data_IF_159244893684
#
_entry.id   IF_159244893684
#
_cell.length_a   1.000
_cell.length_b   1.000
_cell.length_c   1.000
_cell.angle_alpha   90.00
_cell.angle_beta   90.00
_cell.angle_gamma   90.00
#
_symmetry.space_group_name_H-M   'P 1'
#
loop_
_entity.id
_entity.type
_entity.pdbx_description
1 polymer ?
#
# COMPACT_ATOMS: atom_id res chain seq x y z
N UNK A 1 34.12 -27.19 9.69
CA UNK A 1 34.16 -25.83 9.55
C UNK A 1 32.88 -25.36 9.86
N UNK A 2 32.49 -24.94 11.04
CA UNK A 2 31.38 -23.67 10.96
C UNK A 2 31.31 -22.49 10.24
N UNK A 3 30.23 -22.59 9.89
CA UNK A 3 29.88 -21.03 8.89
C UNK A 3 29.69 -19.86 9.54
N UNK A 4 30.47 -19.03 9.67
CA UNK A 4 29.39 -17.82 10.59
C UNK A 4 28.49 -17.43 10.20
N UNK A 5 27.40 -17.23 11.42
CA UNK A 5 25.77 -17.01 11.25
C UNK A 5 25.87 -15.66 10.60
N UNK A 6 25.10 -15.23 9.50
CA UNK A 6 24.92 -13.74 9.04
C UNK A 6 24.27 -12.67 10.33
N UNK A 7 24.99 -11.58 10.07
CA UNK A 7 24.64 -10.29 11.63
C UNK A 7 23.17 -10.23 11.14
N UNK A 8 22.41 -10.56 12.08
CA UNK A 8 20.97 -9.58 12.71
C UNK A 8 21.16 -8.70 12.22
N UNK A 9 20.24 -8.12 11.32
CA UNK A 9 19.72 -6.62 10.92
C UNK A 9 19.21 -6.05 12.25
N UNK A 10 19.65 -5.40 12.64
CA UNK A 10 19.53 -5.14 14.00
C UNK A 10 18.69 -3.49 13.46
N UNK A 11 17.20 -3.54 13.25
CA UNK A 11 15.97 -2.71 13.20
C UNK A 11 16.47 -1.24 13.70
N UNK A 12 17.37 -0.51 13.63
CA UNK A 12 17.56 0.49 14.18
C UNK A 12 16.35 1.31 15.07
N UNK A 13 15.51 1.10 16.05
CA UNK A 13 14.65 1.88 16.15
C UNK A 13 15.20 3.43 16.21
N UNK A 14 14.85 4.26 15.11
CA UNK A 14 15.26 6.21 14.87
C UNK A 14 14.78 6.64 16.35
N UNK A 15 15.30 7.31 17.55
CA UNK A 15 14.53 7.99 18.14
C UNK A 15 13.86 8.98 17.71
N UNK A 16 12.42 8.68 18.49
CA UNK A 16 11.31 9.57 18.42
C UNK A 16 11.59 11.33 17.82
N UNK A 17 12.50 11.84 18.00
CA UNK A 17 13.38 13.13 17.81
C UNK A 17 13.83 13.50 16.62
N UNK A 18 13.70 12.18 15.56
CA UNK A 18 14.24 12.30 14.38
C UNK A 18 13.23 11.94 13.23
N UNK A 19 12.01 11.77 13.67
CA UNK A 19 11.01 11.16 12.78
C UNK A 19 10.62 12.49 11.93
N UNK A 20 10.09 12.22 10.89
CA UNK A 20 8.93 13.03 9.73
C UNK A 20 7.68 13.59 10.41
N UNK A 21 6.98 14.62 10.31
CA UNK A 21 5.99 14.77 10.89
C UNK A 21 5.08 15.04 9.02
N UNK A 22 3.78 14.47 9.96
CA UNK A 22 2.83 14.89 8.47
C UNK A 22 2.25 15.99 8.99
N UNK A 23 1.57 17.13 7.74
CA UNK A 23 1.05 18.03 7.90
C UNK A 23 -0.27 18.48 8.93
N UNK A 24 -0.74 16.95 9.39
CA UNK A 24 -2.13 16.74 10.34
C UNK A 24 -1.41 16.21 11.84
N UNK A 25 0.14 16.72 12.37
CA UNK A 25 0.70 16.01 12.95
C UNK A 25 0.18 16.75 14.57
N UNK A 26 -0.25 17.68 14.56
CA UNK A 26 -0.85 18.36 15.43
C UNK A 26 -2.31 18.45 15.96
N UNK A 27 -3.37 18.32 14.43
CA UNK A 27 -4.81 17.43 14.53
C UNK A 27 -4.75 16.38 15.43
N UNK A 28 -3.74 15.28 14.88
CA UNK A 28 -4.00 14.12 15.35
C UNK A 28 -3.68 13.83 16.68
N UNK A 29 -2.87 14.93 17.64
CA UNK A 29 -2.42 14.76 19.11
C UNK A 29 -3.71 15.52 19.60
N UNK A 30 -4.50 16.66 19.14
CA UNK A 30 -5.54 17.25 19.82
C UNK A 30 -6.85 15.88 19.44
N UNK A 31 -6.93 15.15 18.69
CA UNK A 31 -7.93 14.18 18.93
C UNK A 31 -6.84 12.85 19.65
N UNK A 32 -6.37 12.97 20.59
CA UNK A 32 -5.61 12.16 21.12
C UNK A 32 -5.01 10.65 20.74
N UNK A 33 -5.03 10.58 19.36
CA UNK A 33 -4.30 9.48 18.45
C UNK A 33 -3.03 8.77 18.77
N UNK A 34 -3.18 7.61 19.25
CA UNK A 34 -1.44 6.96 19.93
C UNK A 34 -1.06 7.20 18.16
N UNK A 35 0.31 7.37 18.55
CA UNK A 35 1.34 7.46 17.68
C UNK A 35 2.48 6.54 17.36
N UNK A 36 2.98 6.23 16.24
CA UNK A 36 4.29 6.00 15.90
C UNK A 36 4.99 6.02 15.07
N UNK A 37 6.27 5.20 14.99
CA UNK A 37 6.86 5.29 13.73
C UNK A 37 6.24 4.74 12.63
N UNK A 38 6.02 4.54 11.61
CA UNK A 38 6.04 4.02 10.15
C UNK A 38 7.33 4.93 8.75
N UNK A 39 7.83 3.90 8.60
CA UNK A 39 8.73 4.30 7.36
C UNK A 39 9.32 5.64 7.37
N UNK A 40 9.66 5.95 8.77
CA UNK A 40 10.25 7.32 9.34
C UNK A 40 9.46 8.45 9.38
N UNK A 41 7.98 8.02 9.99
CA UNK A 41 7.05 9.20 9.95
C UNK A 41 6.83 8.68 11.16
N UNK A 42 5.86 9.96 12.47
CA UNK A 42 5.44 9.66 13.28
C UNK A 42 4.10 9.46 13.19
N UNK A 43 3.03 8.83 12.94
CA UNK A 43 1.72 8.65 12.07
C UNK A 43 0.55 8.07 13.22
N UNK A 44 -0.63 8.34 13.33
CA UNK A 44 -1.88 8.03 14.14
C UNK A 44 -1.88 6.11 13.80
N UNK A 45 -1.21 5.76 15.00
CA UNK A 45 -2.31 4.38 14.60
C UNK A 45 -3.33 3.76 15.02
N UNK A 46 -4.03 5.18 15.81
CA UNK A 46 -5.74 4.49 16.36
C UNK A 46 -5.77 5.42 16.69
N UNK A 47 -7.28 5.82 17.32
CA UNK A 47 -7.98 7.43 18.13
C UNK A 47 -8.71 6.90 18.68
N UNK A 48 -8.85 7.21 20.21
CA UNK A 48 -9.62 7.16 21.32
C UNK A 48 -11.14 6.94 20.53
N UNK A 49 -12.18 6.16 21.52
CA UNK A 49 -13.77 5.81 20.87
C UNK A 49 -13.95 4.11 20.56
N UNK A 50 -12.38 3.95 20.24
CA UNK A 50 -13.20 2.11 20.36
C UNK A 50 -11.70 1.96 19.32
N UNK A 51 -10.76 2.04 18.48
CA UNK A 51 -9.53 2.05 18.52
C UNK A 51 -9.82 1.50 16.77
N UNK A 52 -8.57 0.54 16.61
CA UNK A 52 -8.74 0.17 15.00
C UNK A 52 -10.00 -0.63 15.36
N UNK A 53 -10.92 -1.53 15.76
CA UNK A 53 -11.82 -2.03 15.40
C UNK A 53 -13.07 -1.33 14.86
N UNK A 54 -13.67 -0.23 15.72
CA UNK A 54 -14.57 0.78 15.39
C UNK A 54 -14.19 1.69 14.37
N UNK A 55 -12.61 2.02 13.95
CA UNK A 55 -12.11 2.82 13.00
C UNK A 55 -12.47 1.73 11.11
N UNK A 56 -12.35 0.51 12.02
CA UNK A 56 -11.99 -0.84 10.92
C UNK A 56 -13.68 -0.80 10.52
N UNK A 57 -14.80 -1.28 11.54
CA UNK A 57 -16.30 -1.21 11.67
C UNK A 57 -16.85 0.13 10.72
N UNK A 58 -16.30 1.54 10.94
CA UNK A 58 -16.49 2.55 10.42
C UNK A 58 -16.30 2.50 8.83
N UNK A 59 -15.73 2.21 8.49
CA UNK A 59 -14.51 2.01 6.74
C UNK A 59 -15.69 0.86 6.23
N UNK A 60 -15.92 0.13 6.56
CA UNK A 60 -16.93 -1.03 6.43
C UNK A 60 -17.83 -0.82 6.01
N UNK A 61 -19.06 0.28 7.19
CA UNK A 61 -19.97 0.51 6.92
C UNK A 61 -20.70 1.64 6.59
N UNK A 62 -19.61 2.94 6.99
CA UNK A 62 -19.82 4.07 6.90
C UNK A 62 -19.28 4.71 6.01
N UNK A 63 -18.14 5.69 6.78
CA UNK A 63 -16.86 6.44 5.87
C UNK A 63 -15.73 6.46 6.95
N UNK A 64 -14.20 5.87 6.83
CA UNK A 64 -13.05 6.18 7.38
C UNK A 64 -12.29 7.41 6.74
N UNK A 65 -11.86 8.41 7.60
CA UNK A 65 -10.33 9.24 6.71
C UNK A 65 -9.49 9.03 7.30
N UNK A 66 -7.96 8.98 6.45
CA UNK A 66 -6.62 8.40 6.45
C UNK A 66 -5.85 9.82 6.48
N UNK A 67 -5.07 10.16 7.20
CA UNK A 67 -3.59 10.41 6.84
C UNK A 67 -2.86 9.59 6.19
N UNK A 68 -2.70 9.87 5.01
CA UNK A 68 -1.60 8.93 4.66
C UNK A 68 -0.39 9.93 3.86
N UNK A 69 0.15 11.25 4.33
CA UNK A 69 0.43 12.00 3.82
C UNK A 69 2.19 11.86 3.46
N UNK A 70 2.32 10.80 4.54
CA UNK A 70 3.73 10.11 4.38
C UNK A 70 3.58 9.28 2.97
N UNK A 71 3.43 8.74 2.29
CA UNK A 71 3.10 8.67 0.83
C UNK A 71 4.11 9.51 0.41
N UNK A 72 5.27 8.99 -0.63
CA UNK A 72 5.65 9.79 -1.72
C UNK A 72 5.24 10.45 -2.86
N UNK A 73 5.35 11.67 -3.14
CA UNK A 73 5.25 12.20 -4.67
C UNK A 73 5.99 12.38 -5.19
N UNK A 74 6.32 12.17 -6.42
CA UNK A 74 7.20 12.43 -7.51
C UNK A 74 6.69 12.78 -8.74
N UNK A 75 7.12 13.87 -9.21
CA UNK A 75 6.93 14.50 -10.90
C UNK A 75 7.55 13.98 -11.38
N UNK A 76 7.59 13.14 -12.84
CA UNK A 76 8.58 12.94 -14.01
C UNK A 76 8.03 14.03 -14.90
N UNK A 77 8.35 14.57 -15.62
CA UNK A 77 7.75 15.85 -16.82
C UNK A 77 9.54 16.09 -17.50
N UNK A 78 8.26 16.58 -18.58
CA UNK A 78 9.38 17.11 -20.26
C UNK A 78 9.01 15.89 -21.47
N UNK A 79 9.74 16.40 -22.25
CA UNK A 79 9.26 15.68 -23.69
C UNK A 79 9.77 14.29 -23.40
N UNK A 80 9.02 13.06 -23.48
CA UNK A 80 9.06 11.73 -23.47
C UNK A 80 9.17 10.83 -21.87
N UNK A 81 8.51 11.46 -20.66
CA UNK A 81 8.18 11.32 -19.40
C UNK A 81 7.60 10.01 -19.33
N UNK A 82 6.38 9.81 -19.81
CA UNK A 82 5.97 8.51 -19.85
C UNK A 82 6.00 7.47 -20.46
N UNK A 83 6.55 7.76 -21.97
CA UNK A 83 7.74 6.69 -22.44
C UNK A 83 8.52 6.12 -21.54
N UNK A 84 8.96 7.02 -20.72
CA UNK A 84 10.29 6.89 -20.10
C UNK A 84 9.72 5.92 -18.48
N UNK A 85 9.08 6.49 -17.99
CA UNK A 85 8.84 5.91 -16.83
C UNK A 85 8.33 4.57 -17.09
N UNK A 86 7.40 4.25 -18.71
CA UNK A 86 6.89 3.11 -18.83
C UNK A 86 8.31 2.16 -19.13
N UNK A 87 9.24 2.75 -19.60
CA UNK A 87 10.48 1.88 -19.62
C UNK A 87 11.20 1.19 -18.15
N UNK A 88 10.89 2.52 -17.64
CA UNK A 88 11.57 1.79 -15.97
C UNK A 88 10.59 0.78 -15.23
N UNK A 89 9.21 0.84 -14.83
CA UNK A 89 8.62 0.59 -14.61
C UNK A 89 7.83 -0.53 -14.73
N UNK A 90 6.95 -1.79 -14.01
CA UNK A 90 6.58 -3.00 -14.87
C UNK A 90 5.47 -2.71 -15.54
N UNK A 91 4.22 -2.53 -14.95
CA UNK A 91 3.61 -2.32 -15.81
C UNK A 91 3.47 -1.11 -17.37
N UNK A 92 2.42 -1.98 -18.19
CA UNK A 92 2.60 -1.03 -19.66
C UNK A 92 1.57 0.34 -18.84
N UNK A 93 1.92 1.49 -19.41
CA UNK A 93 1.28 2.43 -19.03
C UNK A 93 0.20 2.81 -20.69
N UNK A 94 0.46 2.06 -21.80
CA UNK A 94 -0.32 1.74 -23.14
C UNK A 94 -1.75 1.63 -23.11
N UNK A 95 -1.89 0.60 -21.57
CA UNK A 95 -3.10 -0.09 -21.11
C UNK A 95 -4.15 1.25 -20.65
N UNK A 96 -3.68 2.52 -19.80
CA UNK A 96 -3.81 3.87 -19.51
C UNK A 96 -4.25 4.51 -20.36
N UNK A 97 -5.28 5.72 -20.28
CA UNK A 97 -4.71 7.18 -21.01
C UNK A 97 -4.94 8.10 -19.66
N UNK A 98 -4.33 9.50 -20.65
CA UNK A 98 -4.35 10.80 -19.49
C UNK A 98 -5.91 10.48 -18.36
N UNK A 99 -5.56 10.78 -17.39
CA UNK A 99 -6.48 10.78 -16.40
C UNK A 99 -7.06 9.59 -15.50
N UNK A 100 -5.72 9.01 -16.28
CA UNK A 100 -6.07 7.19 -15.21
C UNK A 100 -4.35 7.01 -14.07
N UNK A 101 -5.29 6.20 -13.50
CA UNK A 101 -3.88 6.04 -12.40
C UNK A 101 -3.78 4.28 -12.92
N UNK A 102 -2.46 3.66 -12.47
CA UNK A 102 -2.12 2.40 -12.61
C UNK A 102 -1.32 2.03 -11.50
N UNK A 103 -1.39 0.80 -10.94
CA UNK A 103 -0.21 0.20 -10.05
C UNK A 103 0.60 -0.63 -10.62
N UNK A 104 1.75 -0.17 -10.43
CA UNK A 104 2.78 -0.48 -10.80
C UNK A 104 4.18 -1.12 -9.86
N UNK A 105 5.11 -1.58 -10.38
CA UNK A 105 6.06 -1.70 -9.32
C UNK A 105 7.76 -1.35 -9.94
N UNK A 106 8.81 -0.97 -8.95
CA UNK A 106 10.09 -0.31 -9.45
C UNK A 106 10.77 -2.04 -9.10
N UNK A 107 11.56 -2.49 -10.50
CA UNK A 107 11.80 -4.05 -9.41
C UNK A 107 13.14 -3.60 -9.75
N UNK A 108 14.25 -4.03 -8.71
CA UNK A 108 15.69 -4.53 -9.06
C UNK A 108 15.98 -5.09 -10.41
N UNK A 109 17.39 -4.53 -10.93
CA UNK A 109 17.55 -5.64 -12.61
C UNK A 109 18.00 -6.72 -12.24
N UNK A 110 18.88 -6.66 -11.00
CA UNK A 110 19.98 -8.09 -11.08
C UNK A 110 18.70 -9.09 -10.18
N UNK A 111 18.26 -8.49 -9.52
CA UNK A 111 17.53 -9.68 -8.38
C UNK A 111 16.10 -9.58 -8.78
N UNK A 112 15.52 -9.18 -9.63
CA UNK A 112 14.13 -8.45 -9.81
C UNK A 112 13.22 -8.31 -8.35
N UNK A 113 13.72 -8.32 -7.52
CA UNK A 113 12.97 -8.10 -6.27
C UNK A 113 12.22 -6.69 -6.56
N UNK A 114 11.56 -6.33 -5.73
CA UNK A 114 10.82 -5.08 -5.52
C UNK A 114 11.12 -4.16 -4.82
N UNK A 115 11.93 -3.13 -5.66
CA UNK A 115 12.47 -1.93 -4.54
C UNK A 115 11.47 -0.79 -4.22
N UNK A 116 9.84 -0.75 -4.85
CA UNK A 116 8.69 -0.09 -4.47
C UNK A 116 7.69 -1.02 -5.28
N UNK A 117 6.65 -0.27 -4.86
CA UNK A 117 5.28 -0.94 -5.60
C UNK A 117 4.39 0.46 -4.94
N UNK A 118 3.86 0.85 -6.52
CA UNK A 118 3.55 2.91 -6.34
C UNK A 118 2.17 2.69 -7.00
N UNK A 119 1.68 3.89 -7.23
CA UNK A 119 0.20 4.21 -7.89
C UNK A 119 1.18 5.42 -9.25
N UNK A 120 0.99 5.08 -10.34
CA UNK A 120 1.13 6.27 -11.59
C UNK A 120 0.13 6.80 -11.89
N UNK A 121 0.01 7.97 -11.97
CA UNK A 121 -0.83 8.82 -12.35
C UNK A 121 -0.21 9.68 -13.75
N UNK A 122 -0.96 8.74 -14.73
CA UNK A 122 -1.12 9.59 -16.07
C UNK A 122 -1.64 10.59 -16.52
N UNK A 123 -1.00 12.35 -16.46
CA UNK A 123 -1.28 13.18 -16.52
C UNK A 123 -1.68 13.71 -18.23
N UNK A 124 -0.50 13.21 -18.47
CA UNK A 124 -0.59 13.31 -20.13
C UNK A 124 1.15 12.81 -20.41
N UNK A 125 1.68 12.62 -22.05
CA UNK A 125 2.71 12.12 -22.37
C UNK A 125 3.90 12.36 -21.63
N UNK A 126 4.13 14.22 -21.02
CA UNK A 126 5.12 14.51 -20.71
C UNK A 126 4.95 14.80 -19.58
N UNK A 127 3.63 14.58 -18.75
CA UNK A 127 3.65 14.69 -17.16
C UNK A 127 3.15 13.70 -16.76
N UNK A 128 4.17 12.92 -15.80
CA UNK A 128 3.46 11.28 -15.02
C UNK A 128 3.56 12.04 -12.95
N UNK A 129 2.86 11.56 -12.35
CA UNK A 129 3.14 11.96 -11.24
C UNK A 129 2.63 10.70 -10.26
N UNK A 130 4.06 10.49 -9.78
CA UNK A 130 4.53 8.96 -9.18
C UNK A 130 3.71 9.20 -7.35
N UNK A 131 3.27 8.15 -6.75
CA UNK A 131 3.16 7.85 -5.59
C UNK A 131 3.69 6.82 -5.00
N UNK A 132 4.63 6.82 -4.65
CA UNK A 132 5.49 5.42 -3.75
C UNK A 132 5.67 5.47 -2.33
N UNK A 133 5.80 4.22 -1.84
CA UNK A 133 5.61 4.19 -0.30
C UNK A 133 6.86 5.34 0.34
N UNK A 134 6.43 5.39 1.77
CA UNK A 134 7.39 6.63 2.43
C UNK A 134 8.85 6.55 2.27
N UNK A 135 8.78 4.98 2.81
CA UNK A 135 10.48 4.53 2.89
C UNK A 135 11.11 4.58 1.80
N UNK A 136 10.80 4.17 0.75
CA UNK A 136 11.28 4.44 -0.49
C UNK A 136 11.25 5.29 -1.71
N UNK A 137 10.50 5.97 -1.59
CA UNK A 137 10.49 7.64 -2.30
C UNK A 137 11.82 7.86 -2.61
N UNK A 138 12.66 8.32 -1.60
CA UNK A 138 13.94 8.86 -2.12
C UNK A 138 14.73 7.64 -2.81
N UNK A 139 14.98 6.63 -3.17
CA UNK A 139 15.33 5.21 -3.98
C UNK A 139 15.05 5.43 -5.35
N UNK A 140 13.52 5.40 -5.28
CA UNK A 140 12.80 5.50 -6.80
C UNK A 140 13.20 6.54 -7.35
N UNK A 141 12.98 8.00 -6.31
CA UNK A 141 13.69 9.29 -7.49
C UNK A 141 14.70 9.25 -7.70
N UNK A 142 15.51 8.30 -6.72
CA UNK A 142 17.63 8.67 -7.31
C UNK A 142 16.88 7.79 -8.56
N UNK A 143 16.90 6.48 -8.49
CA UNK A 143 16.96 5.44 -10.01
C UNK A 143 16.46 6.09 -11.06
N UNK A 144 15.65 6.56 -10.94
CA UNK A 144 14.36 7.78 -11.64
C UNK A 144 15.02 8.27 -12.62
N UNK A 145 15.86 9.66 -11.58
CA UNK A 145 16.94 10.71 -11.73
C UNK A 145 18.12 10.54 -12.32
N UNK A 146 18.70 9.34 -11.78
CA UNK A 146 20.26 9.07 -12.65
C UNK A 146 20.20 8.21 -14.13
N UNK A 147 19.28 7.85 -14.74
CA UNK A 147 18.47 6.92 -16.24
C UNK A 147 17.79 7.44 -17.23
N UNK A 148 17.41 9.31 -16.49
CA UNK A 148 16.39 9.89 -16.96
C UNK A 148 16.83 10.35 -17.86
N UNK A 149 16.31 10.36 -19.66
CA UNK A 149 16.74 11.14 -20.77
C UNK A 149 16.93 12.32 -20.52
N UNK A 150 17.98 13.07 -21.68
CA UNK A 150 17.90 14.59 -22.07
C UNK A 150 16.49 15.07 -21.91
N UNK A 151 16.09 16.06 -21.35
CA UNK A 151 14.72 16.46 -21.08
C UNK A 151 13.92 16.07 -20.46
N UNK A 152 13.78 15.24 -19.72
CA UNK A 152 12.94 15.03 -18.75
C UNK A 152 13.52 14.85 -17.24
N UNK A 153 12.79 15.71 -16.69
CA UNK A 153 13.16 15.83 -15.22
C UNK A 153 12.51 14.99 -14.10
N UNK A 154 13.24 14.53 -13.29
CA UNK A 154 12.46 13.94 -12.17
C UNK A 154 12.71 14.67 -11.28
N UNK A 155 11.28 14.73 -9.70
CA UNK A 155 11.29 16.37 -9.00
C UNK A 155 10.54 15.05 -7.52
N UNK A 156 11.11 15.35 -6.51
CA UNK A 156 10.90 14.85 -5.24
C UNK A 156 9.78 15.71 -5.34
N UNK A 157 8.86 15.43 -4.82
CA UNK A 157 7.42 16.37 -4.43
C UNK A 157 6.77 15.64 -3.06
N UNK A 158 7.42 15.04 -2.21
CA UNK A 158 7.30 14.21 -1.14
C UNK A 158 6.48 15.55 0.18
N UNK A 159 6.85 16.59 0.06
CA UNK A 159 5.90 17.70 1.21
C UNK A 159 5.40 18.86 0.02
N UNK A 160 5.21 18.45 -0.82
CA UNK A 160 4.98 19.30 -1.92
C UNK A 160 2.77 19.30 -1.71
N UNK A 161 2.59 17.64 -1.48
CA UNK A 161 1.22 17.65 -0.99
C UNK A 161 1.18 16.50 -0.02
N UNK A 162 -0.04 16.41 0.88
CA UNK A 162 -0.67 16.18 1.55
C UNK A 162 -1.25 15.02 1.06
N UNK A 163 -2.02 13.79 1.36
CA UNK A 163 -2.80 12.75 1.07
C UNK A 163 -3.94 12.14 2.54
N UNK A 164 -5.08 12.75 1.80
CA UNK A 164 -6.33 11.95 2.70
C UNK A 164 -7.00 11.23 1.85
N UNK A 165 -6.93 9.81 1.91
CA UNK A 165 -7.99 8.68 2.13
C UNK A 165 -9.41 8.66 2.68
N UNK A 166 -10.18 8.97 2.05
CA UNK A 166 -11.48 8.80 2.44
C UNK A 166 -12.28 7.73 2.12
N UNK A 167 -12.64 6.35 3.26
CA UNK A 167 -13.25 5.03 2.19
C UNK A 167 -14.01 4.43 3.04
N UNK A 168 -14.88 4.14 2.30
CA UNK A 168 -15.73 3.52 2.46
C UNK A 168 -17.34 3.82 1.96
N UNK A 169 -17.94 2.92 2.13
CA UNK A 169 -19.43 3.32 0.92
C UNK A 169 -19.92 4.62 0.90
N UNK A 170 -20.07 5.16 2.19
CA UNK A 170 -20.45 6.94 2.02
C UNK A 170 -19.57 7.72 1.64
N UNK A 171 -18.35 7.51 1.34
CA UNK A 171 -17.16 8.53 0.71
C UNK A 171 -17.67 9.64 0.08
N UNK A 172 -17.86 8.80 -1.24
CA UNK A 172 -18.68 9.38 -2.37
C UNK A 172 -19.30 10.75 -1.95
N UNK A 173 -20.71 10.50 -0.85
CA UNK A 173 -21.18 12.22 -0.13
C UNK A 173 -20.79 13.10 0.65
N UNK A 174 -19.87 11.99 1.02
CA UNK A 174 -18.39 13.34 1.67
C UNK A 174 -17.59 13.70 0.94
N UNK A 175 -17.48 13.80 0.02
CA UNK A 175 -16.74 14.11 -1.05
C UNK A 175 -17.54 15.49 -1.53
N UNK A 176 -18.92 14.78 -2.37
CA UNK A 176 -19.31 15.54 -2.85
C UNK A 176 -19.96 16.63 -2.12
N UNK A 177 -20.17 16.33 -0.63
CA UNK A 177 -20.56 17.92 -0.01
C UNK A 177 -19.72 18.85 0.32
N UNK A 178 -18.03 18.40 -0.18
CA UNK A 178 -17.04 19.93 -0.16
C UNK A 178 -17.39 20.18 -1.37
N UNK A 179 -18.55 19.99 -2.49
CA UNK A 179 -18.51 20.09 -3.52
C UNK A 179 -17.21 19.78 -4.99
N UNK A 180 -16.58 18.66 -3.85
CA UNK A 180 -15.34 17.94 -5.29
C UNK A 180 -16.07 16.51 -5.96
N UNK A 181 -15.54 16.69 -7.08
CA UNK A 181 -15.84 15.72 -7.89
C UNK A 181 -15.95 14.11 -7.55
N UNK A 182 -17.22 13.47 -7.80
CA UNK A 182 -17.01 12.30 -6.60
C UNK A 182 -17.62 10.64 -7.75
N UNK A 183 -17.98 11.43 -9.17
CA UNK A 183 -18.58 10.65 -10.22
C UNK A 183 -17.51 9.90 -11.34
N UNK A 184 -16.88 9.66 -10.70
CA UNK A 184 -15.46 9.27 -11.70
C UNK A 184 -14.70 8.07 -11.70
N UNK A 185 -14.20 7.48 -12.79
CA UNK A 185 -14.29 6.01 -12.35
C UNK A 185 -12.61 5.34 -11.55
N UNK A 186 -13.36 4.83 -11.28
CA UNK A 186 -12.08 3.53 -10.30
C UNK A 186 -10.74 3.59 -11.17
N UNK A 187 -9.80 3.89 -10.30
CA UNK A 187 -8.01 4.46 -10.80
C UNK A 187 -8.09 4.93 -11.88
N UNK A 188 -9.12 6.38 -11.89
CA UNK A 188 -9.30 8.17 -12.56
C UNK A 188 -8.75 9.10 -11.39
N UNK A 189 -8.26 10.16 -11.85
CA UNK A 189 -8.00 11.06 -11.32
C UNK A 189 -8.42 12.55 -11.65
N UNK A 190 -8.83 13.23 -11.35
CA UNK A 190 -9.49 14.95 -11.55
C UNK A 190 -8.79 16.20 -10.73
N UNK A 191 -8.12 16.83 -11.43
CA UNK A 191 -7.90 18.31 -10.60
C UNK A 191 -9.00 19.39 -10.70
N UNK A 192 -9.02 19.40 -9.32
CA UNK A 192 -10.49 20.26 -9.18
C UNK A 192 -9.87 21.26 -8.28
N UNK A 193 -10.38 22.68 -7.55
CA UNK A 193 -10.23 23.48 -6.78
C UNK A 193 -11.17 23.44 -5.67
N UNK A 194 -10.81 22.98 -4.51
CA UNK A 194 -11.69 23.39 -3.30
C UNK A 194 -11.23 24.57 -2.40
N UNK A 195 -12.68 25.75 -2.75
CA UNK A 195 -12.27 27.19 -2.03
C UNK A 195 -11.21 27.71 -2.27
N UNK A 196 -10.96 27.82 -3.84
CA UNK A 196 -10.29 28.02 -4.61
C UNK A 196 -8.65 27.90 -4.56
N UNK A 197 -8.92 26.64 -3.67
CA UNK A 197 -7.14 25.69 -3.71
C UNK A 197 -7.53 25.06 -4.30
N UNK A 198 -5.60 24.16 -4.80
CA UNK A 198 -5.96 22.97 -5.81
C UNK A 198 -5.99 22.22 -5.24
N UNK A 199 -6.90 21.11 -5.50
CA UNK A 199 -6.72 19.53 -5.19
C UNK A 199 -6.90 18.46 -5.83
N UNK A 200 -5.81 17.28 -6.20
CA UNK A 200 -6.60 16.11 -6.99
C UNK A 200 -6.96 15.35 -6.28
N UNK A 201 -8.31 14.87 -7.24
CA UNK A 201 -9.31 14.24 -6.38
C UNK A 201 -9.07 12.84 -7.18
N UNK A 202 -8.42 11.44 -6.64
CA UNK A 202 -8.38 10.30 -6.97
C UNK A 202 -9.06 9.47 -6.82
N UNK A 203 -9.61 8.47 -7.43
CA UNK A 203 -10.73 7.33 -7.28
C UNK A 203 -9.78 6.23 -6.80
N UNK A 204 -9.39 5.78 -5.72
CA UNK A 204 -8.21 5.11 -5.21
C UNK A 204 -8.29 4.33 -4.04
N UNK A 205 -7.82 3.68 -3.21
CA UNK A 205 -7.52 3.21 -2.01
C UNK A 205 -7.52 2.16 -1.86
N UNK A 206 -6.77 1.50 -0.19
CA UNK A 206 -5.88 0.54 -0.09
C UNK A 206 -6.91 0.00 1.01
N UNK A 207 -8.15 -0.11 1.05
CA UNK A 207 -9.14 -0.70 1.93
C UNK A 207 -9.83 -1.95 1.14
N UNK A 208 -10.24 -2.26 0.25
CA UNK A 208 -11.26 -2.46 -0.18
C UNK A 208 -12.69 -2.27 -0.57
N UNK A 209 -13.03 -1.26 -0.43
CA UNK A 209 -14.16 -0.21 0.00
C UNK A 209 -14.08 1.21 -1.21
N UNK A 210 -15.59 1.57 -1.60
CA UNK A 210 -15.55 2.39 -1.79
C UNK A 210 -14.76 4.07 -1.50
N UNK A 211 -13.72 4.51 -2.59
CA UNK A 211 -13.19 5.58 -1.95
C UNK A 211 -12.53 6.48 -2.60
N UNK A 212 -11.81 7.50 -2.13
CA UNK A 212 -10.87 8.30 -3.12
C UNK A 212 -9.76 8.97 -1.58
N UNK A 213 -8.14 9.15 -2.51
CA UNK A 213 -7.58 9.81 -2.26
C UNK A 213 -7.64 11.30 -2.63
N UNK A 214 -7.49 12.55 -1.60
CA UNK A 214 -7.76 13.70 -2.15
C UNK A 214 -5.93 14.24 -1.86
N UNK A 215 -5.15 14.89 -3.10
CA UNK A 215 -4.10 15.45 -3.07
C UNK A 215 -4.23 16.96 -2.56
N UNK A 216 -4.21 17.57 -1.11
CA UNK A 216 -4.17 19.20 -1.31
C UNK A 216 -2.79 19.61 -1.95
N UNK A 217 -2.64 20.62 -1.64
CA UNK A 217 -0.92 21.26 -1.42
C UNK A 217 -0.94 21.04 0.42
N UNK A 218 0.47 20.82 0.76
CA UNK A 218 0.83 20.21 2.02
C UNK A 218 0.58 21.22 3.17
N UNK A 219 0.63 22.57 2.90
CA UNK A 219 -0.54 23.83 3.91
C UNK A 219 -1.46 24.02 3.87
N UNK A 220 -2.65 23.03 2.75
CA UNK A 220 -3.78 23.35 3.13
C UNK A 220 -4.05 21.94 3.40
N UNK A 221 -3.81 21.02 3.75
CA UNK A 221 -3.79 19.92 4.54
C UNK A 221 -4.72 19.90 5.42
N UNK A 222 -4.31 20.42 6.38
CA UNK A 222 -5.17 20.51 7.82
C UNK A 222 -6.46 21.80 7.61
N UNK A 223 -6.72 22.19 6.85
CA UNK A 223 -8.21 22.65 6.60
C UNK A 223 -9.11 21.72 5.66
N UNK A 224 -8.40 20.91 4.86
CA UNK A 224 -9.35 20.24 4.27
C UNK A 224 -9.52 19.17 4.73
N UNK A 225 -8.85 19.13 5.72
CA UNK A 225 -9.33 17.71 7.19
C UNK A 225 -10.37 17.75 7.87
N UNK A 226 -9.82 18.96 8.38
CA UNK A 226 -11.56 19.48 9.18
C UNK A 226 -12.64 19.90 8.59
N UNK A 227 -12.95 20.19 7.11
CA UNK A 227 -13.67 20.25 6.58
C UNK A 227 -14.02 18.99 6.01
N UNK A 228 -13.43 17.98 5.54
CA UNK A 228 -13.87 16.32 5.31
C UNK A 228 -14.68 16.43 6.93
N UNK A 229 -14.09 16.22 7.51
CA UNK A 229 -14.57 15.88 9.24
C UNK A 229 -15.84 16.27 9.41
N UNK A 230 -16.36 17.59 9.34
CA UNK A 230 -17.54 18.54 9.28
C UNK A 230 -18.53 18.02 8.41
N UNK A 231 -17.74 17.59 7.02
CA UNK A 231 -19.08 17.75 6.30
C UNK A 231 -19.29 16.39 5.99
N UNK A 232 -18.17 15.19 6.89
CA UNK A 232 -18.66 14.06 7.00
C UNK A 232 -20.02 13.79 7.87
N UNK A 233 -19.79 14.45 8.79
CA UNK A 233 -20.43 13.78 10.07
C UNK A 233 -21.39 13.32 9.78
N UNK A 234 -22.45 14.00 9.10
CA UNK A 234 -23.80 13.20 8.71
C UNK A 234 -23.76 11.68 8.38
N UNK A 235 -22.71 11.33 7.89
CA UNK A 235 -22.46 10.46 7.23
C UNK A 235 -21.70 9.20 8.30
N UNK A 236 -21.31 9.21 9.27
CA UNK A 236 -20.31 8.61 10.28
C UNK A 236 -19.27 8.75 9.97
N UNK A 237 -18.58 9.83 9.64
CA UNK A 237 -17.05 9.92 9.65
C UNK A 237 -16.34 10.19 10.66
N UNK A 238 -15.18 9.26 10.68
CA UNK A 238 -14.67 8.53 11.60
C UNK A 238 -12.93 8.92 11.23
N UNK A 239 -12.09 9.87 11.93
CA UNK A 239 -10.81 9.78 11.76
C UNK A 239 -10.36 8.26 12.05
N UNK A 240 -9.33 7.61 11.51
CA UNK A 240 -9.03 6.48 11.22
C UNK A 240 -7.63 6.34 11.07
N UNK A 241 -6.96 5.33 11.70
CA UNK A 241 -4.86 5.49 11.77
C UNK A 241 -4.70 4.22 11.34
N UNK A 242 -3.59 3.89 11.06
CA UNK A 242 -2.72 2.90 10.57
C UNK A 242 -2.92 1.32 10.68
N UNK A 243 -3.86 1.35 12.27
CA UNK A 243 -4.07 0.08 12.82
C UNK A 243 -4.94 -0.79 11.97
N UNK A 244 -6.14 0.41 11.77
CA UNK A 244 -7.59 0.25 10.73
C UNK A 244 -7.04 0.03 9.52
N UNK A 245 -6.32 0.45 9.15
CA UNK A 245 -5.45 0.20 7.53
C UNK A 245 -4.93 -1.19 7.30
N UNK A 246 -3.97 -1.52 8.12
CA UNK A 246 -3.33 -2.66 8.10
C UNK A 246 -4.34 -3.73 8.09
N UNK A 247 -5.25 -4.10 9.11
CA UNK A 247 -6.55 -4.73 9.18
C UNK A 247 -7.42 -4.81 7.71
N UNK A 248 -7.60 -3.90 7.00
CA UNK A 248 -8.49 -3.54 6.07
C UNK A 248 -7.54 -4.17 4.71
N UNK A 249 -6.29 -3.79 4.28
CA UNK A 249 -5.79 -4.19 3.16
C UNK A 249 -5.61 -5.61 3.19
N UNK A 250 -5.29 -6.22 4.92
CA UNK A 250 -4.48 -7.44 5.20
C UNK A 250 -5.82 -8.74 4.81
N UNK A 251 -7.59 -8.05 5.09
CA UNK A 251 -8.40 -8.48 4.42
C UNK A 251 -8.43 -8.77 2.94
N UNK A 252 -8.15 -7.83 2.57
CA UNK A 252 -8.25 -7.78 0.89
C UNK A 252 -6.75 -8.35 0.15
N UNK A 253 -5.70 -9.00 0.86
CA UNK A 253 -4.95 -9.49 0.63
C UNK A 253 -3.82 -8.67 0.00
N UNK A 254 -3.89 -7.19 0.24
CA UNK A 254 -3.07 -5.95 -0.59
C UNK A 254 -1.83 -6.45 0.33
N UNK A 255 -0.52 -6.14 -0.89
CA UNK A 255 0.66 -6.50 -0.67
C UNK A 255 1.18 -5.24 0.58
N UNK A 256 2.08 -5.02 1.51
CA UNK A 256 2.66 -4.30 1.58
C UNK A 256 4.28 -4.21 1.87
N UNK A 257 5.08 -3.88 1.35
CA UNK A 257 6.63 -3.61 1.14
C UNK A 257 7.26 -3.18 2.37
N UNK A 258 7.93 -4.31 2.26
CA UNK A 258 8.64 -4.61 3.70
C UNK A 258 8.26 -5.88 4.39
N UNK A 259 6.86 -6.53 3.62
CA UNK A 259 5.88 -7.74 4.09
C UNK A 259 6.23 -8.95 2.98
N UNK A 260 5.10 -8.02 2.15
CA UNK A 260 4.75 -8.82 0.88
C UNK A 260 5.83 -8.87 -0.24
N UNK A 261 6.63 -7.62 -0.19
CA UNK A 261 7.15 -7.16 -1.34
C UNK A 261 8.24 -6.21 -0.80
N UNK A 262 10.04 -7.17 -0.90
CA UNK A 262 11.14 -6.76 -1.12
C UNK A 262 11.71 -6.80 -1.75
N UNK A 263 13.13 -6.27 -1.61
CA UNK A 263 14.39 -6.71 -2.50
C UNK A 263 14.68 -8.07 -2.68
N UNK A 264 14.20 -9.18 -1.68
CA UNK A 264 14.54 -10.76 -1.92
C UNK A 264 13.36 -11.22 -2.28
N UNK A 265 11.51 -10.49 -2.95
CA UNK A 265 10.51 -10.93 -3.24
C UNK A 265 10.42 -10.17 -4.82
N UNK A 266 9.97 -10.96 -5.32
CA UNK A 266 9.79 -11.29 -6.76
C UNK A 266 8.46 -10.87 -6.79
N UNK A 267 8.10 -9.71 -7.85
CA UNK A 267 6.32 -9.63 -8.26
C UNK A 267 5.58 -11.16 -8.66
N UNK A 268 6.52 -12.12 -8.84
CA UNK A 268 6.10 -13.39 -9.51
C UNK A 268 5.80 -14.29 -7.78
N UNK A 269 6.69 -14.28 -7.01
CA UNK A 269 6.31 -14.63 -5.67
C UNK A 269 5.43 -13.77 -5.38
N UNK A 270 4.97 -13.12 -5.45
CA UNK A 270 4.18 -11.90 -4.73
C UNK A 270 2.97 -12.05 -5.37
N UNK A 271 2.77 -12.92 -5.97
CA UNK A 271 1.68 -13.11 -6.83
C UNK A 271 1.12 -11.63 -7.48
N UNK A 272 1.61 -10.81 -7.63
CA UNK A 272 1.56 -9.76 -8.48
C UNK A 272 1.62 -8.91 -9.67
N UNK A 273 1.79 -10.60 -10.55
CA UNK A 273 2.39 -10.77 -11.87
C UNK A 273 1.30 -10.34 -12.47
N UNK A 274 0.07 -9.55 -12.12
CA UNK A 274 -1.05 -9.00 -13.08
C UNK A 274 -0.83 -6.93 -13.67
N UNK A 275 0.47 -7.01 -11.99
CA UNK A 275 1.11 -5.33 -12.54
C UNK A 275 2.58 -5.51 -13.43
N UNK A 276 2.39 -6.80 -14.45
CA UNK A 276 3.87 -6.52 -15.03
C UNK A 276 3.38 -6.82 -16.32
N UNK A 277 3.61 -5.66 -17.28
CA UNK A 277 3.28 -6.02 -18.66
C UNK A 277 4.72 -6.51 -19.58
N UNK A 278 4.26 -8.13 -19.44
CA UNK A 278 4.93 -9.41 -19.91
C UNK A 278 5.96 -8.76 -21.02
N UNK A 279 4.55 -8.32 -22.31
CA UNK A 279 4.83 -8.34 -23.78
C UNK A 279 5.83 -6.71 -24.17
N UNK A 280 6.10 -6.18 -22.77
CA UNK A 280 7.07 -4.95 -22.82
C UNK A 280 8.18 -4.82 -23.17
N UNK A 281 8.98 -4.08 -24.21
CA UNK A 281 10.44 -4.54 -24.61
C UNK A 281 11.49 -4.47 -23.29
N UNK A 282 11.23 -3.43 -22.62
CA UNK A 282 11.72 -3.20 -21.47
C UNK A 282 11.18 -2.82 -20.11
N UNK A 283 11.70 -3.07 -18.80
CA UNK A 283 11.62 -2.73 -17.89
C UNK A 283 13.05 -2.67 -17.23
N UNK A 284 12.99 -2.33 -15.80
CA UNK A 284 13.61 -2.63 -15.00
C UNK A 284 13.44 -3.92 -14.32
N UNK A 285 14.42 -5.08 -13.96
CA UNK A 285 14.28 -6.56 -13.69
C UNK A 285 13.43 -7.41 -14.51
N UNK A 286 13.29 -6.87 -15.80
CA UNK A 286 12.51 -7.80 -17.08
C UNK A 286 12.97 -9.13 -17.31
N UNK A 287 14.39 -9.18 -17.00
CA UNK A 287 15.29 -10.71 -17.74
C UNK A 287 14.47 -11.75 -16.83
N UNK A 288 14.92 -11.12 -15.77
CA UNK A 288 15.02 -12.38 -14.37
C UNK A 288 13.70 -12.63 -14.10
N UNK A 289 12.87 -11.87 -14.33
CA UNK A 289 11.28 -11.97 -14.31
C UNK A 289 10.67 -12.72 -15.00
N UNK A 290 11.01 -12.82 -16.69
CA UNK A 290 10.52 -13.54 -17.20
C UNK A 290 10.73 -14.56 -17.08
N UNK A 291 12.22 -14.84 -16.67
CA UNK A 291 12.82 -16.38 -16.39
C UNK A 291 12.23 -17.08 -15.46
N UNK A 292 11.87 -16.35 -14.02
CA UNK A 292 11.24 -16.41 -13.13
C UNK A 292 9.75 -17.17 -13.09
N UNK A 293 9.08 -16.13 -14.43
CA UNK A 293 8.09 -16.74 -14.92
C UNK A 293 7.66 -18.14 -15.22
N UNK A 294 8.81 -17.95 -16.33
CA UNK A 294 8.86 -19.57 -17.33
C UNK A 294 9.33 -20.93 -16.80
N UNK A 295 9.89 -20.55 -15.13
CA UNK A 295 10.19 -21.83 -14.58
C UNK A 295 9.81 -21.86 -13.90
N UNK A 296 8.03 -20.92 -13.21
CA UNK A 296 7.88 -20.97 -11.76
C UNK A 296 8.65 -20.71 -10.68
N UNK A 297 8.00 -19.70 -9.94
CA UNK A 297 8.69 -19.47 -8.79
C UNK A 297 8.89 -20.63 -7.78
N UNK A 298 9.81 -20.94 -6.65
CA UNK A 298 9.94 -21.34 -5.65
C UNK A 298 8.73 -21.53 -4.66
N UNK A 299 8.91 -20.05 -4.25
CA UNK A 299 7.80 -19.98 -3.08
C UNK A 299 6.40 -19.13 -3.83
N UNK A 300 5.35 -18.81 -3.22
CA UNK A 300 4.45 -18.42 -3.46
C UNK A 300 3.70 -17.62 -1.97
N UNK A 301 3.45 -16.30 -2.39
CA UNK A 301 2.21 -15.52 -1.80
C UNK A 301 0.86 -16.31 -1.49
N UNK A 302 0.30 -16.57 -0.15
CA UNK A 302 -0.84 -17.19 0.06
C UNK A 302 -1.55 -16.71 1.56
N UNK A 303 -3.18 -16.92 1.62
CA UNK A 303 -3.75 -16.01 2.45
C UNK A 303 -3.51 -17.53 3.06
N UNK A 304 -3.36 -16.94 4.73
CA UNK A 304 -3.71 -18.01 5.84
C UNK A 304 -4.91 -17.56 6.73
N UNK A 305 -6.37 -18.78 6.53
CA UNK A 305 -7.07 -18.83 7.79
C UNK A 305 -7.07 -19.23 9.01
N UNK A 306 -7.09 -19.20 10.04
CA UNK A 306 -6.79 -19.68 11.24
C UNK A 306 -8.24 -20.82 11.43
N UNK A 307 -8.21 -22.23 11.93
CA UNK A 307 -9.34 -23.30 11.74
C UNK A 307 -9.54 -22.85 13.20
N UNK A 308 -9.29 -21.71 14.13
CA UNK A 308 -9.44 -21.76 16.04
C UNK A 308 -9.51 -20.22 15.54
N UNK A 309 -9.07 -20.10 16.84
CA UNK A 309 -8.81 -18.31 17.58
C UNK A 309 -7.65 -18.09 17.62
N UNK A 310 -6.51 -19.27 16.98
CA UNK A 310 -5.05 -18.07 16.30
C UNK A 310 -5.15 -17.14 15.80
N UNK A 311 -3.89 -16.37 16.29
CA UNK A 311 -3.97 -14.98 15.37
C UNK A 311 -2.59 -15.18 15.28
N UNK A 312 -1.97 -15.33 13.33
CA UNK A 312 -0.67 -15.23 13.14
C UNK A 312 -0.17 -14.22 13.08
N UNK A 313 1.11 -14.04 13.31
CA UNK A 313 1.58 -12.64 13.33
C UNK A 313 3.22 -12.81 12.12
N UNK A 314 3.23 -11.68 11.62
CA UNK A 314 4.57 -12.01 10.99
C UNK A 314 5.46 -12.11 11.48
N UNK A 315 6.89 -12.84 11.03
CA UNK A 315 7.86 -13.40 10.78
C UNK A 315 7.39 -15.19 11.97
N UNK A 316 6.25 -15.63 11.91
CA UNK A 316 6.38 -16.94 12.37
C UNK A 316 6.68 -17.86 11.45
N UNK A 317 7.17 -19.27 11.89
CA UNK A 317 7.67 -19.96 10.75
C UNK A 317 5.87 -20.93 10.25
N UNK A 318 5.83 -21.27 9.16
CA UNK A 318 4.67 -22.63 8.68
C UNK A 318 5.20 -23.41 8.03
N UNK A 319 4.67 -24.80 9.33
CA UNK A 319 5.58 -26.41 9.28
C UNK A 319 4.18 -27.06 8.46
N UNK A 320 4.32 -28.03 7.68
CA UNK A 320 3.74 -28.89 7.14
C UNK A 320 4.53 -30.47 7.69
N UNK A 321 3.78 -31.38 8.13
CA UNK A 321 4.42 -32.39 8.49
C UNK A 321 6.06 -32.29 9.55
N UNK A 322 5.90 -31.22 10.39
CA UNK A 322 6.64 -31.28 10.71
C UNK A 322 8.19 -30.41 10.10
N UNK A 323 7.85 -29.83 8.75
CA UNK A 323 9.11 -29.50 8.10
C UNK A 323 8.41 -28.29 7.76
N UNK A 324 9.62 -26.96 7.62
CA UNK A 324 9.43 -25.67 7.57
C UNK A 324 8.84 -25.55 6.10
N UNK A 325 7.97 -24.82 5.75
CA UNK A 325 7.52 -24.47 4.00
C UNK A 325 7.27 -23.26 4.10
N UNK A 326 7.23 -22.42 4.81
CA UNK A 326 7.43 -20.71 4.90
C UNK A 326 7.33 -19.84 5.88
N UNK A 327 7.05 -18.63 6.10
CA UNK A 327 7.05 -17.70 6.70
C UNK A 327 5.60 -16.92 6.30
N UNK A 328 5.09 -16.75 7.48
CA UNK A 328 3.86 -15.55 7.79
C UNK A 328 4.82 -14.00 7.40
N UNK A 329 4.17 -13.52 6.52
CA UNK A 329 4.39 -12.08 6.44
C UNK A 329 3.43 -11.32 6.94
N UNK A 330 2.25 -11.11 6.83
CA UNK A 330 1.40 -10.34 7.47
C UNK A 330 -0.11 -11.31 8.27
N UNK A 331 -0.03 -10.93 9.64
CA UNK A 331 -1.15 -11.67 10.21
C UNK A 331 -1.70 -10.90 11.52
N UNK A 332 -3.43 -10.93 11.11
CA UNK A 332 -4.13 -10.24 11.97
C UNK A 332 -5.42 -11.09 12.12
N UNK A 333 -5.85 -10.54 12.98
CA UNK A 333 -7.48 -10.60 13.77
C UNK A 333 -8.72 -10.06 12.48
N UNK A 334 -8.80 -10.36 11.59
CA UNK A 334 -10.22 -10.20 10.69
C UNK A 334 -11.15 -9.47 11.23
N UNK A 335 -11.62 -8.00 11.74
CA UNK A 335 -12.86 -7.58 12.30
C UNK A 335 -14.04 -7.77 11.61
N UNK A 336 -13.75 -7.98 10.50
CA UNK A 336 -15.18 -8.65 9.22
C UNK A 336 -15.36 -10.07 9.44
N UNK A 337 -14.50 -10.96 9.35
CA UNK A 337 -14.55 -12.53 9.42
C UNK A 337 -14.19 -13.14 10.95
N UNK A 338 -14.27 -12.24 12.24
CA UNK A 338 -13.82 -12.42 13.54
C UNK A 338 -13.08 -13.82 13.49
N UNK A 339 -12.67 -13.90 12.64
CA UNK A 339 -11.11 -15.00 13.04
C UNK A 339 -10.24 -14.53 12.93
N UNK A 340 -8.58 -15.31 12.82
CA UNK A 340 -7.46 -14.80 12.46
C UNK A 340 -6.80 -14.94 11.03
N UNK A 341 -6.63 -14.32 10.41
CA UNK A 341 -6.16 -14.35 8.80
C UNK A 341 -4.84 -13.92 8.31
N UNK A 342 -4.24 -14.13 7.33
CA UNK A 342 -2.75 -14.03 7.40
C UNK A 342 -2.53 -13.89 6.18
N UNK A 343 -1.27 -13.08 5.79
CA UNK A 343 -0.27 -13.53 4.56
C UNK A 343 0.88 -14.42 4.78
N UNK A 344 1.38 -15.14 3.57
CA UNK A 344 2.41 -15.96 4.24
C UNK A 344 3.11 -16.32 2.68
N UNK A 345 4.36 -16.76 2.94
CA UNK A 345 5.34 -17.03 1.99
C UNK A 345 5.40 -18.14 1.96
N UNK A 346 4.91 -18.90 0.71
CA UNK A 346 4.92 -20.94 1.01
C UNK A 346 5.99 -21.16 0.03
N UNK A 347 6.70 -22.15 0.41
CA UNK A 347 6.86 -23.48 -0.77
C UNK A 347 5.80 -23.70 -1.92
N UNK A 348 5.97 -23.27 -2.72
CA UNK A 348 5.25 -23.19 -4.34
C UNK A 348 4.54 -24.78 -3.82
N UNK A 349 4.64 -26.01 -3.42
CA UNK A 349 4.37 -27.12 -3.41
C UNK A 349 2.86 -27.37 -2.85
N UNK A 350 2.85 -26.07 -1.86
CA UNK A 350 2.13 -25.57 -1.03
C UNK A 350 1.03 -24.77 -1.81
N UNK A 351 -0.34 -26.13 -1.82
CA UNK A 351 -1.72 -25.27 -2.43
C UNK A 351 -2.67 -24.98 -1.57
N UNK A 352 -4.12 -24.63 -2.47
CA UNK A 352 -5.40 -23.97 -1.41
C UNK A 352 -5.80 -24.77 -1.15
N UNK A 353 -6.30 -24.79 0.22
CA UNK A 353 -7.36 -26.18 0.95
C UNK A 353 -5.79 -26.77 1.87
N UNK A 354 -4.68 -26.51 1.87
CA UNK A 354 -3.59 -27.49 2.31
C UNK A 354 -3.52 -27.01 4.10
N UNK A 355 -3.35 -28.03 4.67
CA UNK A 355 -3.52 -27.55 6.14
C UNK A 355 -1.88 -26.94 6.25
N UNK A 356 -1.32 -26.12 7.05
CA UNK A 356 -0.02 -25.66 7.54
C UNK A 356 -0.73 -25.50 9.26
N UNK A 357 0.77 -25.30 9.47
CA UNK A 357 1.14 -25.30 11.11
C UNK A 357 1.78 -24.07 11.18
N UNK A 358 1.53 -23.20 12.58
CA UNK A 358 1.98 -21.94 13.04
C UNK A 358 2.41 -22.05 14.61
N UNK A 359 3.83 -22.12 15.13
CA UNK A 359 3.45 -21.58 16.51
C UNK A 359 3.09 -20.73 16.62
N UNK A 360 1.76 -20.65 18.02
CA UNK A 360 1.51 -19.30 18.63
C UNK A 360 1.75 -19.60 20.06
N UNK A 361 2.73 -18.85 20.36
CA UNK A 361 2.98 -18.96 21.72
C UNK A 361 2.95 -20.19 22.38
N UNK A 362 3.98 -21.26 21.47
CA UNK A 362 4.29 -22.44 22.15
C UNK A 362 3.14 -23.23 22.12
N UNK A 363 2.21 -23.00 21.39
CA UNK A 363 0.99 -23.68 20.95
C UNK A 363 0.61 -23.75 19.18
N UNK A 364 1.30 -24.81 18.94
CA UNK A 364 0.87 -25.37 17.47
C UNK A 364 -0.78 -25.02 17.21
N UNK A 365 -0.64 -24.45 15.85
CA UNK A 365 -2.27 -23.69 15.50
C UNK A 365 -2.72 -24.03 14.25
N UNK A 366 -3.51 -24.48 13.80
CA UNK A 366 -4.16 -25.27 12.21
C UNK A 366 -4.24 -23.91 11.51
N UNK A 367 -3.73 -23.50 10.60
CA UNK A 367 -4.03 -22.74 9.62
C UNK A 367 -5.06 -23.31 7.82
N UNK A 368 -5.35 -22.81 7.33
CA UNK A 368 -6.11 -23.60 6.05
C UNK A 368 -5.42 -22.40 4.97
N UNK A 369 -4.59 -22.88 4.06
CA UNK A 369 -4.28 -22.27 2.97
C UNK A 369 -5.56 -22.11 2.10
N UNK A 370 -5.54 -20.49 1.76
CA UNK A 370 -6.73 -20.03 0.82
C UNK A 370 -6.15 -18.66 -0.05
N UNK A 371 -6.90 -18.36 -1.37
CA UNK A 371 -6.91 -17.21 -2.11
C UNK A 371 -6.96 -16.40 -1.63
N UNK A 372 -6.31 -15.01 -1.37
CA UNK A 372 -6.85 -13.68 -0.93
C UNK A 372 -7.49 -13.43 -2.28
N UNK A 373 -8.68 -11.82 -1.97
CA UNK A 373 -9.54 -11.59 -0.87
C UNK A 373 -10.17 -12.32 -0.08
N UNK A 374 -9.74 -12.17 1.31
CA UNK A 374 -11.15 -12.88 2.50
C UNK A 374 -12.31 -12.49 2.75
N UNK A 375 -12.34 -10.87 2.48
CA UNK A 375 -13.60 -10.40 2.32
C UNK A 375 -14.06 -10.02 1.10
N UNK A 376 -15.52 -9.69 0.79
CA UNK A 376 -15.50 -9.50 -0.94
C UNK A 376 -15.08 -7.72 -0.90
N UNK A 377 -14.59 -7.19 -2.11
CA UNK A 377 -14.61 -6.02 -2.17
C UNK A 377 -15.63 -5.25 -2.94
N UNK A 378 -15.92 -3.93 -2.62
CA UNK A 378 -16.74 -3.26 -2.62
C UNK A 378 -16.36 -2.09 -3.35
N UNK A 379 -15.03 -2.10 -3.87
CA UNK A 379 -14.20 -0.73 -4.57
C UNK A 379 -14.81 -0.15 -5.74
N UNK A 380 -15.98 -0.98 -6.53
CA UNK A 380 -16.64 0.09 -7.71
C UNK A 380 -18.00 -0.03 -7.70
#
# INVERSE_FOLDING_TARGET
MLRPAAPEQCVSVRPVSELRHSPLDAAHRALGAKMADFGGWEMPIDYPGGGVLAEHAAVRTAVGVFDVSHLGKATVAGPGAAPYVDACLTNALARIAPGKAQYTLCCDDVSGGVVDDLIVYLRGDDDVLLVPNAANTAEVVRRLAETAPPGVKVTDRHEDYGVLAVQGPRSAEVVAALGLPADHDYMSFVDATWEGRPVTVCRSGYTGEHGYELLPRWADTPDLWDALLAAGAPYGIVPAGLGARDTLRTEMGYPLHGHELSLDITPVQAGTGWAVGWDKPAFWGRDVLVAEKAAGPSRRLRGLLATDRAIPRAGMTLRRDGVDVGTVTSGTFSPTRRIGIGLALLDSAIGEGDPVEVDVRGRPATMSVVRPPFVEPSTR
#
